data_IF_544264288645
#
_entry.id   IF_544264288645
#
_cell.length_a   1.000
_cell.length_b   1.000
_cell.length_c   1.000
_cell.angle_alpha   90.00
_cell.angle_beta   90.00
_cell.angle_gamma   90.00
#
_symmetry.space_group_name_H-M   'P 1'
#
loop_
_entity.id
_entity.type
_entity.pdbx_description
1 polymer ?
#
# COMPACT_ATOMS: atom_id res chain seq x y z
N UNK A 1 -0.26 -58.07 -26.52
CA UNK A 1 -1.30 -57.43 -25.73
C UNK A 1 -0.99 -56.69 -24.35
N UNK A 2 0.28 -56.78 -23.69
CA UNK A 2 1.02 -55.87 -22.78
C UNK A 2 1.39 -54.98 -22.58
N UNK A 3 1.72 -54.41 -24.00
CA UNK A 3 2.75 -53.43 -24.27
C UNK A 3 1.46 -52.42 -24.49
N UNK A 4 0.09 -52.14 -24.98
CA UNK A 4 -1.13 -51.34 -25.28
C UNK A 4 -1.28 -50.68 -23.75
N UNK A 5 -1.36 -51.14 -22.37
CA UNK A 5 -2.11 -51.14 -21.37
C UNK A 5 -1.20 -50.23 -20.43
N UNK A 6 0.54 -50.27 -20.87
CA UNK A 6 1.75 -49.34 -20.10
C UNK A 6 1.63 -48.09 -21.05
N UNK A 7 1.60 -47.61 -22.40
CA UNK A 7 1.27 -46.70 -22.88
C UNK A 7 0.19 -45.77 -22.55
N UNK A 8 -1.07 -46.62 -22.78
CA UNK A 8 -1.91 -45.61 -21.67
C UNK A 8 -2.26 -45.01 -20.42
N UNK A 9 -1.45 -45.73 -19.14
CA UNK A 9 -1.11 -45.48 -17.87
C UNK A 9 -0.11 -44.06 -18.26
N UNK A 10 0.76 -44.04 -18.60
CA UNK A 10 1.71 -43.19 -19.09
C UNK A 10 1.00 -41.63 -20.15
N UNK A 11 -0.20 -41.58 -20.64
CA UNK A 11 -0.68 -40.39 -21.29
C UNK A 11 -1.60 -40.05 -19.95
N UNK A 12 -2.23 -41.08 -19.67
CA UNK A 12 -2.68 -40.70 -18.26
C UNK A 12 -2.24 -40.02 -17.20
N UNK A 13 -1.09 -40.33 -16.66
CA UNK A 13 0.21 -39.70 -15.67
C UNK A 13 0.08 -38.23 -16.52
N UNK A 14 0.59 -38.22 -17.37
CA UNK A 14 1.51 -36.60 -18.03
C UNK A 14 -0.08 -35.85 -18.54
N UNK A 15 -1.28 -36.22 -18.25
CA UNK A 15 -2.54 -34.99 -18.71
C UNK A 15 -2.98 -35.15 -17.09
N UNK A 16 -2.54 -35.34 -16.02
CA UNK A 16 -2.83 -35.52 -14.69
C UNK A 16 -2.02 -34.12 -14.36
N UNK A 17 -0.72 -33.71 -15.10
CA UNK A 17 0.20 -32.41 -14.69
C UNK A 17 0.07 -31.53 -15.26
N UNK A 18 -0.86 -31.32 -16.50
CA UNK A 18 -1.28 -30.19 -17.09
C UNK A 18 -2.58 -29.50 -16.25
N UNK A 19 -3.26 -29.57 -15.30
CA UNK A 19 -3.58 -28.99 -14.63
C UNK A 19 -2.89 -28.00 -13.71
N UNK A 20 -1.90 -27.14 -14.10
CA UNK A 20 -1.50 -25.98 -13.49
C UNK A 20 -2.37 -24.80 -13.20
N UNK A 21 -4.09 -25.15 -12.51
CA UNK A 21 -4.60 -24.31 -12.28
C UNK A 21 -3.86 -23.66 -11.17
N UNK A 22 -3.34 -22.19 -11.50
CA UNK A 22 -2.83 -21.82 -10.51
C UNK A 22 -4.05 -21.21 -9.58
N UNK A 23 -4.18 -22.25 -8.66
CA UNK A 23 -5.31 -21.59 -7.05
C UNK A 23 -6.06 -20.23 -7.46
N UNK A 24 -6.74 -19.96 -7.78
CA UNK A 24 -7.20 -18.50 -7.52
C UNK A 24 -7.09 -18.40 -6.21
N UNK A 25 -5.54 -17.39 -6.33
CA UNK A 25 -5.41 -16.73 -4.59
C UNK A 25 -6.33 -16.36 -3.66
N UNK A 26 -6.71 -17.12 -2.78
CA UNK A 26 -8.02 -16.98 -1.91
C UNK A 26 -7.52 -15.20 -1.21
N UNK A 27 -8.98 -14.99 -1.19
CA UNK A 27 -8.94 -13.93 -0.42
C UNK A 27 -8.45 -13.78 0.74
N UNK A 28 -7.47 -13.61 1.36
CA UNK A 28 -6.38 -13.11 2.48
C UNK A 28 -6.06 -11.73 1.92
N UNK A 29 -6.72 -10.93 1.74
CA UNK A 29 -5.76 -9.08 1.37
C UNK A 29 -5.62 -8.27 2.72
N UNK A 30 -6.23 -8.83 3.57
CA UNK A 30 -6.34 -7.84 4.79
C UNK A 30 -5.11 -8.03 5.65
N UNK A 31 -4.05 -8.96 5.82
CA UNK A 31 -3.52 -9.24 6.53
C UNK A 31 -1.69 -9.19 6.12
N UNK A 32 -1.65 -8.12 4.86
CA UNK A 32 -0.24 -7.88 4.30
C UNK A 32 0.29 -6.48 4.51
N UNK A 33 -0.89 -5.10 4.75
CA UNK A 33 -0.36 -4.16 5.78
C UNK A 33 -0.55 -4.22 6.95
N UNK A 34 -0.90 -4.67 7.63
CA UNK A 34 -0.81 -5.16 8.95
C UNK A 34 0.24 -5.73 9.52
N UNK A 35 0.84 -6.80 8.33
CA UNK A 35 1.96 -7.45 8.79
C UNK A 35 3.16 -6.76 8.54
N UNK A 36 3.19 -5.32 7.95
CA UNK A 36 4.27 -4.48 7.32
C UNK A 36 4.51 -3.57 8.90
N UNK A 37 3.31 -3.08 8.87
CA UNK A 37 3.09 -2.31 9.88
C UNK A 37 3.45 -2.61 11.38
N UNK A 38 3.61 -3.91 11.86
CA UNK A 38 3.76 -4.80 12.81
C UNK A 38 5.24 -5.12 12.40
N UNK A 39 5.68 -5.21 11.69
CA UNK A 39 6.85 -5.68 10.83
C UNK A 39 8.18 -4.06 11.24
N UNK A 40 7.62 -3.31 10.83
CA UNK A 40 8.05 -1.64 11.55
C UNK A 40 7.65 -1.56 12.74
N UNK A 41 7.71 -1.72 13.31
CA UNK A 41 7.65 -1.45 14.67
C UNK A 41 6.45 -0.89 15.19
N UNK A 42 5.52 -0.41 14.62
CA UNK A 42 4.73 0.30 15.02
C UNK A 42 3.70 -0.46 16.41
N UNK A 43 4.02 0.53 17.79
CA UNK A 43 3.10 -0.27 18.92
C UNK A 43 1.64 -0.58 19.03
N UNK A 44 1.29 -0.98 19.77
CA UNK A 44 -0.10 -1.70 19.69
C UNK A 44 -1.03 -0.59 20.13
N UNK A 45 0.08 0.49 21.30
CA UNK A 45 -1.42 1.68 20.99
C UNK A 45 -1.58 2.76 19.99
N UNK A 46 -0.74 2.73 19.01
CA UNK A 46 -1.08 3.49 18.03
C UNK A 46 -2.13 2.71 16.85
N UNK A 47 -1.41 0.99 17.06
CA UNK A 47 -2.42 0.12 16.02
C UNK A 47 -4.24 0.56 16.49
N UNK A 48 -4.57 0.30 17.48
CA UNK A 48 -5.58 0.48 17.90
C UNK A 48 -6.61 2.05 17.37
N UNK A 49 -5.57 3.26 17.46
CA UNK A 49 -6.07 4.03 16.66
C UNK A 49 -6.40 4.17 15.26
N UNK A 50 -5.11 3.43 14.48
CA UNK A 50 -4.89 3.24 13.16
C UNK A 50 -5.19 2.31 12.13
N UNK A 51 -5.43 1.07 12.81
CA UNK A 51 -6.46 0.39 12.39
C UNK A 51 -7.54 0.10 11.48
N UNK A 52 -8.51 0.87 11.72
CA UNK A 52 -10.01 1.45 11.22
C UNK A 52 -8.77 2.10 9.98
N UNK A 53 -8.49 3.28 9.98
CA UNK A 53 -7.71 4.25 8.98
C UNK A 53 -6.90 3.11 7.88
N UNK A 54 -6.10 1.93 8.68
CA UNK A 54 -5.49 1.26 7.79
C UNK A 54 -6.39 0.68 6.72
N UNK A 55 -7.35 -0.02 7.36
CA UNK A 55 -8.65 -0.83 6.73
C UNK A 55 -9.28 -0.08 5.80
N UNK A 56 -9.38 1.42 5.67
CA UNK A 56 -9.58 1.83 4.75
C UNK A 56 -8.88 1.60 3.21
N UNK A 57 -7.46 1.40 3.17
CA UNK A 57 -6.52 1.75 2.35
C UNK A 57 -6.55 0.77 1.61
N UNK A 58 -7.32 -0.39 1.95
CA UNK A 58 -7.53 -1.84 1.61
C UNK A 58 -9.19 -1.53 0.38
N UNK A 59 -9.89 -0.22 0.30
CA UNK A 59 -10.56 -0.20 -0.48
C UNK A 59 -9.70 1.06 -1.66
N UNK A 60 -8.57 1.16 -1.34
CA UNK A 60 -7.89 2.13 -2.41
C UNK A 60 -6.98 1.02 -2.33
N UNK A 61 -6.25 0.04 -2.41
CA UNK A 61 -5.32 -1.17 -2.92
C UNK A 61 -6.38 -1.45 -3.67
N UNK A 62 -7.66 -1.76 -4.22
CA UNK A 62 -8.34 -2.51 -5.43
C UNK A 62 -8.23 -1.59 -6.56
N UNK A 63 -7.89 -0.18 -6.20
CA UNK A 63 -7.85 0.75 -7.38
C UNK A 63 -9.28 1.05 -7.82
N UNK A 64 -10.17 0.80 -6.94
CA UNK A 64 -11.71 1.14 -7.40
C UNK A 64 -12.54 2.08 -6.69
N UNK A 65 -12.91 2.87 -7.74
CA UNK A 65 -14.15 4.05 -7.07
C UNK A 65 -12.61 5.13 -5.95
N UNK A 66 -11.63 5.05 -6.58
CA UNK A 66 -10.48 5.99 -5.52
C UNK A 66 -11.24 7.56 -5.36
N UNK A 67 -11.49 8.01 -6.23
CA UNK A 67 -12.06 9.22 -5.58
C UNK A 67 -13.08 9.65 -4.86
N UNK A 68 -13.95 8.58 -5.14
CA UNK A 68 -15.71 8.29 -4.16
C UNK A 68 -14.52 7.66 -2.41
N UNK A 69 -13.45 7.20 -2.25
CA UNK A 69 -13.17 6.58 -1.54
C UNK A 69 -12.13 7.34 -0.52
N UNK A 70 -11.64 9.03 -1.07
CA UNK A 70 -11.12 9.72 -0.47
C UNK A 70 -11.77 10.25 0.51
N UNK A 71 -13.04 10.47 0.49
CA UNK A 71 -13.74 11.16 1.58
C UNK A 71 -13.50 10.01 2.90
N UNK A 72 -13.77 8.95 2.82
CA UNK A 72 -13.84 8.20 3.56
C UNK A 72 -12.47 8.18 4.36
N UNK A 73 -11.55 7.90 3.48
CA UNK A 73 -9.87 7.91 3.52
C UNK A 73 -9.85 9.22 4.36
N UNK A 74 -9.69 10.18 4.27
CA UNK A 74 -10.04 11.54 5.18
C UNK A 74 -10.55 11.67 6.49
N UNK A 75 -11.89 10.82 6.39
CA UNK A 75 -12.56 10.63 7.83
C UNK A 75 -12.02 9.72 8.45
N UNK A 76 -11.63 8.64 8.17
CA UNK A 76 -10.70 7.51 9.01
C UNK A 76 -9.15 8.25 9.43
N UNK A 77 -8.84 9.01 8.60
CA UNK A 77 -7.22 9.86 9.31
C UNK A 77 -7.49 10.61 10.35
N UNK A 78 -8.90 11.72 10.69
CA UNK A 78 -8.92 12.44 11.23
C UNK A 78 -9.32 11.83 12.34
N UNK A 79 -10.08 10.54 12.31
CA UNK A 79 -10.71 10.07 13.70
C UNK A 79 -8.97 9.19 14.42
N UNK A 80 -8.06 8.51 13.39
CA UNK A 80 -7.06 7.99 13.97
C UNK A 80 -6.35 8.85 14.68
N UNK A 81 -6.22 10.52 14.38
CA UNK A 81 -5.29 11.43 14.87
C UNK A 81 -5.82 11.49 16.16
N UNK A 82 -7.45 11.82 16.50
CA UNK A 82 -7.82 12.57 17.49
C UNK A 82 -8.53 11.44 18.71
N UNK A 83 -8.03 10.06 17.99
CA UNK A 83 -8.00 8.92 19.17
C UNK A 83 -5.96 8.72 19.65
N UNK A 84 -5.48 9.18 18.77
CA UNK A 84 -4.21 9.27 19.40
C UNK A 84 -3.82 10.49 20.11
N UNK A 85 -4.48 11.44 20.27
CA UNK A 85 -4.44 12.84 20.89
C UNK A 85 -5.12 12.37 22.19
N UNK A 86 -6.07 11.57 22.35
CA UNK A 86 -6.49 11.30 23.78
C UNK A 86 -5.70 10.28 24.59
N UNK A 87 -4.79 9.59 23.64
CA UNK A 87 -4.24 8.55 24.69
C UNK A 87 -2.95 9.21 25.11
N UNK A 88 -2.57 9.08 26.45
CA UNK A 88 -2.03 9.83 27.02
C UNK A 88 -0.32 9.53 27.21
N UNK A 89 -0.40 8.04 27.54
CA UNK A 89 0.91 7.09 27.98
C UNK A 89 1.21 6.11 25.96
N UNK A 90 0.69 6.92 24.97
CA UNK A 90 1.22 6.51 24.08
C UNK A 90 2.32 7.44 23.15
N UNK A 91 3.60 7.91 23.68
CA UNK A 91 5.04 8.30 23.62
C UNK A 91 5.35 8.35 21.71
N UNK A 92 4.81 7.27 21.17
CA UNK A 92 4.83 7.01 19.51
C UNK A 92 3.69 7.73 18.68
N UNK A 93 3.02 8.43 19.68
CA UNK A 93 1.73 9.37 18.85
C UNK A 93 2.02 10.40 18.15
N UNK A 94 3.30 11.20 18.42
CA UNK A 94 3.58 12.27 17.78
C UNK A 94 4.98 11.89 16.10
N UNK A 95 5.29 10.39 16.32
CA UNK A 95 5.69 10.01 15.18
C UNK A 95 4.42 9.70 14.24
N UNK A 96 3.73 9.04 14.17
CA UNK A 96 2.59 8.78 13.51
C UNK A 96 1.67 9.99 13.17
N UNK A 97 1.43 10.81 13.86
CA UNK A 97 0.75 12.34 13.73
C UNK A 97 1.71 13.34 12.53
N UNK A 98 2.88 13.16 12.51
CA UNK A 98 4.13 13.84 11.85
C UNK A 98 4.12 12.85 10.37
N UNK A 99 4.36 11.63 10.95
CA UNK A 99 4.60 10.65 9.38
C UNK A 99 2.78 11.07 8.25
N UNK A 100 2.40 11.33 9.34
CA UNK A 100 0.07 10.91 7.97
C UNK A 100 0.37 12.46 7.76
N UNK A 101 1.34 13.60 8.22
CA UNK A 101 0.86 14.87 8.25
C UNK A 101 0.61 14.93 6.84
N UNK A 102 1.13 14.70 5.82
CA UNK A 102 0.58 14.70 4.37
C UNK A 102 -0.95 14.59 4.49
N UNK A 103 -1.18 13.47 4.81
CA UNK A 103 -2.64 12.98 4.31
C UNK A 103 -3.64 14.08 5.41
N UNK A 104 -2.71 15.33 6.47
CA UNK A 104 -3.76 15.84 6.86
C UNK A 104 -4.17 17.12 6.21
N UNK A 105 -2.93 17.06 5.38
CA UNK A 105 -2.86 18.62 4.54
C UNK A 105 -3.54 18.45 3.30
N UNK A 106 -3.43 17.11 2.65
CA UNK A 106 -4.14 16.93 1.53
C UNK A 106 -6.12 17.05 1.84
N UNK A 107 -6.16 16.20 2.73
CA UNK A 107 -7.38 16.37 3.51
C UNK A 107 -7.96 17.63 3.93
N UNK A 108 -7.11 18.78 4.09
CA UNK A 108 -7.84 19.86 4.89
C UNK A 108 -7.59 20.69 3.45
N UNK A 109 -6.15 20.67 3.34
CA UNK A 109 -5.92 22.29 2.65
C UNK A 109 -6.18 21.95 1.16
N UNK A 110 -6.07 20.96 0.32
CA UNK A 110 -6.17 20.72 -0.70
C UNK A 110 -7.07 19.87 -1.66
N UNK A 111 -8.06 19.52 -0.51
CA UNK A 111 -10.10 18.68 -0.04
C UNK A 111 -10.64 20.23 -1.48
N UNK A 112 -10.56 21.15 -1.42
CA UNK A 112 -11.12 21.92 -2.47
C UNK A 112 -10.82 21.64 -3.69
N UNK A 113 -9.24 21.46 -3.97
CA UNK A 113 -8.92 21.29 -5.30
C UNK A 113 -9.21 20.11 -5.67
N UNK A 114 -8.95 18.77 -4.78
CA UNK A 114 -9.79 17.65 -5.33
C UNK A 114 -11.40 17.98 -5.59
N UNK A 115 -11.64 18.29 -5.21
CA UNK A 115 -13.25 17.93 -5.50
C UNK A 115 -13.80 18.78 -6.46
N UNK A 116 -12.84 20.06 -6.97
CA UNK A 116 -13.19 20.81 -8.01
C UNK A 116 -12.65 19.68 -9.52
N UNK A 117 -11.42 18.98 -9.24
CA UNK A 117 -10.83 17.73 -9.93
C UNK A 117 -11.69 16.12 -10.04
N UNK A 118 -12.96 16.14 -9.01
CA UNK A 118 -13.44 14.88 -9.06
C UNK A 118 -13.97 14.67 -10.21
N UNK A 119 -14.81 15.14 -11.15
CA UNK A 119 -15.13 14.96 -12.30
C UNK A 119 -14.66 14.38 -13.77
N UNK A 120 -13.55 15.23 -13.40
CA UNK A 120 -12.42 14.81 -14.81
C UNK A 120 -11.33 13.32 -13.69
N UNK A 121 -11.40 12.83 -12.59
CA UNK A 121 -10.87 12.05 -12.06
C UNK A 121 -11.32 10.73 -12.24
N UNK A 122 -12.95 10.81 -11.97
CA UNK A 122 -13.41 9.93 -11.58
C UNK A 122 -13.73 8.97 -12.42
N UNK A 123 -13.81 9.11 -13.85
CA UNK A 123 -13.62 7.84 -14.68
C UNK A 123 -12.88 7.62 -15.52
N UNK A 124 -10.72 8.00 -14.87
CA UNK A 124 -9.88 7.81 -15.49
C UNK A 124 -9.17 7.46 -14.57
N UNK A 125 -9.38 7.73 -13.19
CA UNK A 125 -7.80 7.37 -12.02
C UNK A 125 -7.78 5.91 -12.01
N UNK A 126 -9.23 5.18 -11.75
CA UNK A 126 -8.93 3.88 -11.39
C UNK A 126 -8.09 2.74 -12.28
N UNK A 127 -8.63 3.04 -14.21
CA UNK A 127 -8.34 2.77 -14.62
C UNK A 127 -6.39 3.29 -15.20
N UNK A 128 -6.20 4.12 -15.23
CA UNK A 128 -4.86 4.80 -14.90
C UNK A 128 -3.75 4.28 -14.02
N UNK A 129 -4.43 4.28 -12.38
CA UNK A 129 -3.33 3.05 -11.37
C UNK A 129 -3.32 2.03 -12.08
N UNK A 130 -4.42 1.38 -12.02
CA UNK A 130 -4.52 -0.09 -12.45
C UNK A 130 -4.04 -0.62 -13.38
N UNK A 131 -3.40 0.00 -14.67
CA UNK A 131 -2.77 -0.22 -15.38
C UNK A 131 -1.19 0.54 -15.41
N UNK A 132 -0.70 0.97 -14.58
CA UNK A 132 0.23 2.03 -14.33
C UNK A 132 0.82 0.68 -12.91
N UNK A 133 0.09 0.12 -12.36
CA UNK A 133 0.84 -0.94 -11.15
C UNK A 133 0.49 -2.07 -12.10
N UNK A 134 0.08 -2.72 -13.11
CA UNK A 134 0.22 -3.74 -13.65
C UNK A 134 1.81 -3.48 -14.44
N UNK A 135 2.26 -2.62 -14.76
CA UNK A 135 3.43 -2.55 -15.28
C UNK A 135 4.61 -2.42 -14.40
N UNK A 136 4.38 -1.70 -13.26
CA UNK A 136 5.58 -1.56 -12.06
C UNK A 136 5.08 -2.67 -10.86
N UNK A 137 4.58 -3.18 -10.89
CA UNK A 137 4.20 -4.17 -9.78
C UNK A 137 4.40 -3.79 -8.65
N UNK A 138 3.46 -2.74 -8.12
CA UNK A 138 4.08 -2.44 -7.04
C UNK A 138 3.25 -3.34 -5.72
N UNK A 139 1.83 -3.66 -6.28
CA UNK A 139 0.83 -4.48 -5.26
C UNK A 139 1.37 -5.94 -5.26
N UNK A 140 2.04 -6.19 -6.33
CA UNK A 140 2.54 -8.06 -6.15
C UNK A 140 3.60 -7.68 -5.14
N UNK A 141 4.69 -6.65 -5.17
CA UNK A 141 6.04 -5.93 -4.66
C UNK A 141 5.43 -6.11 -3.08
N UNK A 142 4.77 -5.44 -2.64
CA UNK A 142 4.51 -5.41 -1.39
C UNK A 142 4.01 -6.23 -0.75
N UNK A 143 2.64 -6.93 -1.46
CA UNK A 143 2.00 -8.24 -0.81
C UNK A 143 3.15 -9.34 -0.92
N UNK A 144 4.68 -9.49 -1.80
CA UNK A 144 5.58 -10.29 -1.55
C UNK A 144 6.85 -9.69 -0.38
N UNK A 145 6.64 -8.79 -0.30
CA UNK A 145 7.24 -8.36 1.05
C UNK A 145 6.57 -8.65 2.41
N UNK A 146 5.61 -8.41 2.13
CA UNK A 146 4.35 -8.76 3.66
C UNK A 146 4.97 -10.21 3.87
N UNK A 147 4.64 -11.19 2.69
CA UNK A 147 4.93 -12.86 2.92
C UNK A 147 5.94 -13.11 3.25
N UNK A 148 7.33 -12.38 3.42
CA UNK A 148 8.54 -13.05 3.33
C UNK A 148 8.34 -13.71 4.98
N UNK A 149 9.38 -14.59 5.15
CA UNK A 149 8.64 -15.42 6.59
C UNK A 149 9.61 -14.69 7.31
N UNK A 150 10.97 -14.00 7.36
CA UNK A 150 11.67 -12.59 7.81
C UNK A 150 10.56 -11.63 8.19
N UNK A 151 9.84 -10.82 7.07
CA UNK A 151 9.26 -9.55 7.65
C UNK A 151 7.89 -10.41 8.74
N UNK A 152 7.30 -11.60 8.28
CA UNK A 152 6.36 -12.11 9.33
C UNK A 152 6.94 -12.71 10.87
N UNK A 153 7.93 -12.88 10.66
CA UNK A 153 8.64 -12.94 11.84
C UNK A 153 9.24 -11.88 13.10
N UNK A 154 9.52 -10.97 12.30
CA UNK A 154 9.61 -9.52 12.69
C UNK A 154 8.29 -9.04 13.17
N UNK A 155 6.91 -8.89 12.74
CA UNK A 155 5.98 -8.77 12.79
C UNK A 155 5.55 -9.24 14.00
N UNK A 156 6.12 -10.40 14.65
CA UNK A 156 5.64 -11.35 15.97
C UNK A 156 6.40 -10.56 17.04
N UNK A 157 7.37 -10.31 16.98
CA UNK A 157 8.53 -10.61 17.88
C UNK A 157 9.07 -9.08 18.31
N UNK A 158 8.08 -8.02 17.87
CA UNK A 158 7.63 -6.47 18.24
C UNK A 158 8.46 -5.08 17.08
N UNK A 159 8.98 -5.80 16.00
CA UNK A 159 9.38 -5.04 14.55
C UNK A 159 10.59 -4.86 14.91
N UNK A 160 11.30 -4.17 13.37
CA UNK A 160 12.52 -4.16 13.36
C UNK A 160 12.30 -3.25 11.84
N UNK A 161 12.63 -2.09 11.96
CA UNK A 161 12.13 -1.05 10.82
C UNK A 161 13.73 -1.00 10.01
N UNK A 162 14.97 -1.49 10.71
CA UNK A 162 16.08 -1.37 9.97
C UNK A 162 15.85 -2.85 8.71
N UNK A 163 15.83 -3.31 9.48
CA UNK A 163 15.76 -5.13 9.03
C UNK A 163 14.57 -4.89 7.70
N UNK A 164 13.12 -4.48 8.26
CA UNK A 164 12.73 -4.33 6.93
C UNK A 164 12.84 -3.51 5.61
N UNK A 165 13.63 -2.34 6.42
CA UNK A 165 14.20 -1.31 5.10
C UNK A 165 15.23 -2.32 4.18
N UNK A 166 16.27 -2.99 4.53
CA UNK A 166 16.66 -4.21 3.67
C UNK A 166 16.51 -5.08 2.62
N UNK A 167 14.53 -5.20 2.85
CA UNK A 167 13.86 -6.01 1.66
C UNK A 167 13.31 -4.52 0.94
N UNK A 168 13.44 -3.54 0.69
CA UNK A 168 12.39 -2.59 0.55
C UNK A 168 12.62 -2.46 -1.03
N UNK A 169 14.22 -2.91 -1.37
CA UNK A 169 14.65 -3.09 -3.08
C UNK A 169 13.53 -2.73 -4.02
N UNK A 170 12.92 -4.47 -4.33
CA UNK A 170 11.95 -4.43 -5.34
C UNK A 170 10.67 -3.19 -5.08
N UNK A 171 10.29 -2.89 -3.80
CA UNK A 171 9.18 -1.90 -3.78
C UNK A 171 9.78 -0.80 -3.96
N UNK A 172 10.59 -0.19 -3.62
CA UNK A 172 11.15 1.16 -4.40
C UNK A 172 11.62 1.06 -6.30
N UNK A 173 11.75 0.06 -6.21
CA UNK A 173 11.86 -0.06 -8.14
C UNK A 173 10.05 -0.04 -8.85
N UNK A 174 9.47 -0.40 -7.69
CA UNK A 174 8.05 -0.18 -8.10
C UNK A 174 7.39 1.36 -8.12
N UNK A 175 7.80 1.93 -6.67
CA UNK A 175 7.53 3.14 -6.45
C UNK A 175 8.51 4.23 -7.61
N UNK A 176 9.66 3.79 -8.21
CA UNK A 176 10.40 4.77 -9.20
C UNK A 176 9.56 4.90 -10.26
N UNK A 177 8.91 3.48 -10.20
CA UNK A 177 7.89 3.51 -11.79
C UNK A 177 6.95 3.52 -11.89
N UNK A 178 5.86 3.65 -10.96
CA UNK A 178 4.86 4.16 -10.76
C UNK A 178 4.36 5.08 -10.72
N UNK A 179 5.19 6.29 -9.95
CA UNK A 179 5.34 7.58 -9.85
C UNK A 179 4.89 7.81 -11.24
N UNK A 180 6.12 8.34 -12.12
CA UNK A 180 6.41 8.93 -13.35
C UNK A 180 4.84 8.35 -13.98
N UNK A 181 4.84 6.96 -13.81
CA UNK A 181 3.11 6.35 -15.07
C UNK A 181 2.37 7.39 -14.29
N UNK A 182 2.20 7.20 -13.61
CA UNK A 182 0.75 7.58 -13.04
C UNK A 182 0.85 9.44 -13.25
N UNK A 183 1.49 9.94 -12.46
CA UNK A 183 1.39 11.06 -12.81
C UNK A 183 1.73 12.12 -14.52
N UNK A 184 2.54 11.36 -15.85
CA UNK A 184 2.26 11.29 -16.95
C UNK A 184 0.79 10.99 -17.52
N UNK A 185 0.21 9.72 -16.99
CA UNK A 185 -1.11 9.46 -17.73
C UNK A 185 -2.20 10.13 -17.37
N UNK A 186 -2.22 10.78 -15.75
CA UNK A 186 -3.49 11.81 -15.13
C UNK A 186 -3.29 13.11 -16.09
N UNK A 187 -1.80 13.91 -16.10
CA UNK A 187 -1.73 14.88 -16.92
C UNK A 187 -2.08 15.06 -18.14
N UNK A 188 -1.82 13.79 -19.03
CA UNK A 188 -2.55 13.66 -20.15
C UNK A 188 -3.72 13.70 -20.20
N UNK A 189 -4.60 13.12 -18.88
CA UNK A 189 -6.50 13.13 -19.47
C UNK A 189 -6.85 14.06 -18.72
N UNK A 190 -6.17 15.07 -17.86
CA UNK A 190 -6.38 15.76 -16.87
C UNK A 190 -5.66 16.49 -16.12
N UNK A 191 -5.28 17.80 -17.12
CA UNK A 191 -4.38 18.66 -16.77
C UNK A 191 -3.88 18.94 -15.35
N UNK A 192 -2.70 19.02 -14.93
CA UNK A 192 -2.12 19.15 -13.42
C UNK A 192 -2.71 18.31 -12.61
N UNK A 193 -3.57 17.63 -13.03
CA UNK A 193 -3.61 16.33 -11.50
C UNK A 193 -2.95 15.36 -11.56
N UNK A 194 -1.98 14.73 -12.19
CA UNK A 194 -0.63 13.96 -12.04
C UNK A 194 0.40 15.12 -10.64
N UNK A 195 0.56 16.43 -11.21
CA UNK A 195 1.02 16.60 -10.24
C UNK A 195 0.57 17.01 -8.98
N UNK A 196 -0.84 17.23 -9.47
CA UNK A 196 -1.43 17.30 -7.72
C UNK A 196 -1.17 16.17 -6.88
N UNK A 197 -1.62 14.67 -7.77
CA UNK A 197 -1.32 13.39 -6.92
C UNK A 197 0.15 13.42 -6.61
N UNK A 198 0.94 13.58 -7.39
CA UNK A 198 2.58 13.16 -6.89
C UNK A 198 2.92 14.19 -5.70
N UNK A 199 2.75 15.28 -5.70
CA UNK A 199 2.82 16.53 -4.31
C UNK A 199 2.20 16.05 -3.26
N UNK A 200 0.96 15.02 -3.29
CA UNK A 200 0.46 14.37 -1.79
C UNK A 200 0.91 13.28 -1.73
N UNK A 201 1.75 12.34 -2.76
CA UNK A 201 2.41 11.06 -2.62
C UNK A 201 3.65 11.30 -1.98
N UNK A 202 4.50 12.68 -2.30
CA UNK A 202 5.92 12.98 -1.66
C UNK A 202 5.82 13.02 -0.46
N UNK A 203 5.02 14.34 -0.05
CA UNK A 203 5.22 14.94 0.68
C UNK A 203 5.05 14.02 2.26
N UNK A 204 4.62 12.73 2.39
CA UNK A 204 4.89 12.00 3.83
C UNK A 204 6.46 11.72 3.44
N UNK A 205 7.12 11.29 2.47
CA UNK A 205 8.60 10.87 2.86
C UNK A 205 9.28 12.04 2.71
N UNK A 206 8.65 13.41 2.41
CA UNK A 206 9.80 14.33 3.22
C UNK A 206 9.59 14.76 4.18
N UNK A 207 8.46 14.79 4.70
CA UNK A 207 7.94 14.33 6.29
C UNK A 207 8.96 13.74 6.99
N UNK A 208 8.87 12.22 6.28
CA UNK A 208 9.95 11.76 7.68
C UNK A 208 11.37 11.58 7.00
N UNK A 209 11.83 11.98 5.90
CA UNK A 209 13.47 12.73 5.83
C UNK A 209 13.78 14.00 6.48
N UNK A 210 13.26 14.58 6.50
CA UNK A 210 13.19 15.69 8.16
C UNK A 210 13.27 15.39 9.45
N UNK A 211 12.62 14.03 9.68
CA UNK A 211 12.17 13.75 11.18
C UNK A 211 13.71 12.61 11.05
N UNK A 212 14.40 12.29 10.06
CA UNK A 212 15.46 11.29 10.17
C UNK A 212 16.77 11.82 10.03
N UNK A 213 16.66 13.41 9.71
CA UNK A 213 17.86 14.08 9.53
C UNK A 213 18.01 14.71 11.13
N UNK A 214 16.93 15.15 12.04
CA UNK A 214 16.94 15.62 13.30
C UNK A 214 17.39 14.23 14.11
N UNK A 215 17.17 12.98 13.70
CA UNK A 215 17.89 11.74 14.82
C UNK A 215 19.40 12.40 15.13
N UNK A 216 19.92 12.43 16.48
CA UNK A 216 21.55 12.44 16.92
C UNK A 216 21.98 11.42 15.82
N UNK A 217 23.20 11.70 15.63
CA UNK A 217 24.39 10.32 14.87
C UNK A 217 24.70 9.85 15.89
N UNK A 218 24.28 9.35 16.38
CA UNK A 218 24.99 7.87 17.61
C UNK A 218 26.01 7.43 16.85
#
# INVERSE_FOLDING_TARGET
>A
MRNTLVLLTFVILVVAFIDGAVDPVHSDKVHDVDTIFRALGVPHCVRKCIDPFINSTISLWNMKNVVNQAGKFCSQHAQAITCLEKEIFCDHKKIFSKASSSVGYMCSTKQAVFHKMKDCLSPIVDDVISACDEKCYLRSNLTALAQKSTIKHTATVGGDALLVAEYLEPLCSSVQCILPCVTNRLNDKCALSGWLTLDMLLQPFDAFAAMFEQLPSS
#
